data_IF_781944395472
#
_entry.id   IF_781944395472
#
_cell.length_a   1.000
_cell.length_b   1.000
_cell.length_c   1.000
_cell.angle_alpha   90.00
_cell.angle_beta   90.00
_cell.angle_gamma   90.00
#
_symmetry.space_group_name_H-M   'P 1'
#
loop_
_entity.id
_entity.type
_entity.pdbx_description
1 polymer ?
#
# COMPACT_ATOMS: atom_id res chain seq x y z
N UNK A 1 -0.36 28.74 18.95
CA UNK A 1 -1.21 27.79 19.06
C UNK A 1 -1.02 26.15 19.04
N UNK A 2 -1.15 25.32 19.77
CA UNK A 2 -1.41 23.97 19.24
C UNK A 2 -2.03 23.43 18.10
N UNK A 3 -1.65 23.49 17.15
CA UNK A 3 -2.62 22.71 16.47
C UNK A 3 -2.82 21.27 16.55
N UNK A 4 -4.22 20.95 16.43
CA UNK A 4 -4.52 19.77 16.95
C UNK A 4 -3.79 18.72 15.38
N UNK A 5 -3.71 17.66 15.92
CA UNK A 5 -2.98 16.74 14.95
C UNK A 5 -3.72 15.61 14.51
N UNK A 6 -5.12 15.35 15.13
CA UNK A 6 -5.68 14.64 14.82
C UNK A 6 -6.72 14.76 13.43
N UNK A 7 -6.23 13.49 12.48
CA UNK A 7 -6.82 13.99 11.24
C UNK A 7 -6.78 12.88 10.17
N UNK A 8 -7.59 12.90 8.95
CA UNK A 8 -7.86 12.02 8.00
C UNK A 8 -7.33 12.68 6.93
N UNK A 9 -6.34 11.49 5.98
CA UNK A 9 -5.70 12.18 4.71
C UNK A 9 -5.83 11.50 3.69
N UNK A 10 -6.49 10.85 2.29
CA UNK A 10 -6.39 10.70 1.38
C UNK A 10 -6.26 11.04 -0.01
N UNK A 11 -5.06 10.67 -0.32
CA UNK A 11 -4.97 10.64 -1.86
C UNK A 11 -4.96 9.38 -2.61
N UNK A 12 -5.11 9.48 -4.54
CA UNK A 12 -5.13 8.50 -5.10
C UNK A 12 -4.49 9.12 -6.46
N UNK A 13 -3.69 8.62 -7.35
CA UNK A 13 -2.86 8.64 -8.22
C UNK A 13 -2.98 7.31 -9.08
N UNK A 14 -3.15 7.67 -10.31
CA UNK A 14 -2.88 6.71 -11.49
C UNK A 14 -1.57 6.70 -12.34
N UNK A 15 -0.90 5.60 -12.71
CA UNK A 15 0.51 5.85 -12.92
C UNK A 15 0.71 4.94 -14.05
N UNK A 16 0.69 4.82 -15.19
CA UNK A 16 0.64 3.80 -16.25
C UNK A 16 -0.88 3.17 -15.69
N UNK A 17 -0.36 2.31 -15.91
CA UNK A 17 -1.43 0.88 -15.04
C UNK A 17 -1.66 0.19 -13.93
N UNK A 18 -1.12 1.27 -12.92
CA UNK A 18 -1.09 1.55 -11.19
C UNK A 18 -2.08 2.51 -10.90
N UNK A 19 -2.94 2.25 -10.09
CA UNK A 19 -3.73 3.22 -9.40
C UNK A 19 -3.26 2.92 -7.93
N UNK A 20 -2.51 4.24 -7.55
CA UNK A 20 -1.41 4.02 -6.12
C UNK A 20 -2.56 5.32 -5.08
N UNK A 21 -2.75 4.49 -3.87
CA UNK A 21 -3.07 4.89 -2.80
C UNK A 21 -2.66 5.04 -1.80
N UNK A 22 -2.79 6.38 -1.20
CA UNK A 22 -1.49 6.62 -0.01
C UNK A 22 -2.91 7.41 1.04
N UNK A 23 -3.18 6.61 2.29
CA UNK A 23 -4.15 7.12 3.40
C UNK A 23 -3.41 7.31 4.46
N UNK A 24 -3.20 8.13 5.18
CA UNK A 24 -3.12 8.62 6.59
C UNK A 24 -4.13 9.28 7.46
N UNK A 25 -3.93 8.44 8.39
CA UNK A 25 -4.80 8.38 10.01
C UNK A 25 -3.70 9.17 10.77
N UNK A 26 -4.52 10.00 11.78
CA UNK A 26 -3.41 10.58 13.28
C UNK A 26 -4.21 10.61 13.98
N UNK A 27 -3.77 10.57 15.08
CA UNK A 27 -4.27 10.86 16.36
C UNK A 27 -3.57 11.65 17.25
N UNK A 28 -4.38 13.01 17.97
CA UNK A 28 -3.10 13.68 18.79
C UNK A 28 -2.09 12.84 20.39
N UNK A 29 -1.38 12.63 20.57
CA UNK A 29 -0.24 11.92 21.20
C UNK A 29 0.85 13.03 21.10
N UNK A 30 1.32 12.81 22.74
CA UNK A 30 2.78 12.94 23.25
C UNK A 30 4.04 12.61 22.63
N UNK A 31 3.93 11.53 22.20
CA UNK A 31 4.65 10.83 21.57
C UNK A 31 4.78 10.51 19.70
N UNK A 32 5.73 10.66 19.23
CA UNK A 32 5.34 10.15 17.61
C UNK A 32 5.42 8.53 17.65
N UNK A 33 4.30 8.05 17.18
CA UNK A 33 4.26 6.51 16.95
C UNK A 33 3.83 6.19 15.52
N UNK A 34 4.54 5.65 14.47
CA UNK A 34 4.64 5.62 13.10
C UNK A 34 4.29 4.26 12.58
N UNK A 35 3.28 4.30 12.21
CA UNK A 35 3.04 2.45 11.93
C UNK A 35 2.63 2.84 10.45
N UNK A 36 3.52 2.25 9.27
CA UNK A 36 3.60 2.15 8.08
C UNK A 36 3.15 1.01 7.40
N UNK A 37 2.09 0.45 6.57
CA UNK A 37 1.54 -0.59 5.73
C UNK A 37 2.04 -0.38 4.41
N UNK A 38 2.79 -1.00 4.05
CA UNK A 38 4.00 -0.57 2.69
C UNK A 38 3.83 -2.22 1.79
N UNK A 39 3.69 -1.97 0.92
CA UNK A 39 2.95 -3.39 0.01
C UNK A 39 4.79 -3.59 -0.65
N UNK A 40 4.43 -4.95 -0.63
CA UNK A 40 5.60 -5.67 -1.38
C UNK A 40 7.17 -4.89 -1.98
N UNK A 41 6.50 -4.37 -3.32
CA UNK A 41 6.93 -3.41 -4.11
C UNK A 41 8.00 -2.27 -3.66
N UNK A 42 7.32 -1.65 -2.81
CA UNK A 42 8.03 -0.85 -2.22
C UNK A 42 8.87 -0.53 -0.78
N UNK A 43 8.47 -1.82 -0.15
CA UNK A 43 9.64 -1.93 1.09
C UNK A 43 10.79 -1.42 1.09
N UNK A 44 11.77 -1.59 -0.35
CA UNK A 44 12.61 -0.96 -0.18
C UNK A 44 12.87 0.49 0.09
N UNK A 45 11.77 0.79 -0.15
CA UNK A 45 11.72 2.89 0.33
C UNK A 45 10.93 2.96 1.41
N UNK A 46 10.67 2.20 2.39
CA UNK A 46 10.07 2.42 3.23
C UNK A 46 10.79 3.55 4.40
N UNK A 47 12.42 3.30 4.10
CA UNK A 47 13.03 4.07 5.43
C UNK A 47 12.91 5.50 4.79
N UNK A 48 12.74 6.01 3.42
CA UNK A 48 12.74 7.26 2.83
C UNK A 48 11.46 7.89 3.03
N UNK A 49 10.24 6.68 3.00
CA UNK A 49 8.79 7.41 3.48
C UNK A 49 8.77 7.63 5.06
N UNK A 50 9.33 6.75 6.01
CA UNK A 50 9.03 7.28 6.98
C UNK A 50 10.05 8.47 7.68
N UNK A 51 11.36 9.01 6.75
CA UNK A 51 12.08 9.77 6.98
C UNK A 51 10.31 11.35 6.63
N UNK A 52 10.51 11.00 5.29
CA UNK A 52 9.67 12.20 4.96
C UNK A 52 7.82 12.38 5.67
N UNK A 53 8.00 11.37 6.23
CA UNK A 53 6.20 11.49 7.22
C UNK A 53 6.91 12.08 9.20
N UNK A 54 8.20 11.76 9.20
CA UNK A 54 8.82 11.91 10.47
C UNK A 54 9.28 13.76 10.31
N UNK A 55 9.45 14.39 9.31
CA UNK A 55 9.73 15.46 9.20
C UNK A 55 8.38 16.32 9.22
N UNK A 56 7.61 16.08 8.92
CA UNK A 56 6.26 16.63 8.86
C UNK A 56 5.30 16.69 9.95
N UNK A 57 5.28 15.64 10.55
CA UNK A 57 4.61 15.02 11.79
C UNK A 57 5.74 14.79 12.94
N UNK A 58 5.33 15.65 14.14
CA UNK A 58 6.92 15.69 14.78
C UNK A 58 6.11 14.79 16.63
N UNK A 59 4.68 14.54 16.57
CA UNK A 59 3.89 13.56 17.74
C UNK A 59 2.65 13.72 17.71
N UNK A 60 2.42 12.65 17.74
CA UNK A 60 0.69 11.87 18.05
C UNK A 60 1.26 9.90 17.34
N UNK A 61 -0.26 9.07 17.29
CA UNK A 61 0.16 8.50 16.17
C UNK A 61 -0.51 8.38 15.43
N UNK A 62 0.47 8.05 14.21
CA UNK A 62 0.35 7.72 12.59
C UNK A 62 0.05 6.72 12.23
N UNK A 63 -0.71 6.23 11.60
CA UNK A 63 -1.00 5.23 10.75
C UNK A 63 -1.06 5.54 9.45
N UNK A 64 -0.30 5.21 8.37
CA UNK A 64 -0.14 5.45 7.17
C UNK A 64 0.11 4.36 6.41
N UNK A 65 -1.07 4.24 5.47
CA UNK A 65 -1.29 3.20 4.37
C UNK A 65 -1.10 3.33 2.96
N UNK A 66 0.08 2.69 2.68
CA UNK A 66 0.11 2.50 1.17
C UNK A 66 -0.72 1.63 0.22
N UNK A 67 -1.06 1.31 -0.61
CA UNK A 67 -1.81 0.33 -1.44
C UNK A 67 -1.34 0.85 -3.35
N UNK A 68 -1.24 -0.34 -3.82
CA UNK A 68 -0.95 -0.21 -5.37
C UNK A 68 -1.93 -1.42 -5.85
N UNK A 69 -2.82 -0.77 -6.64
CA UNK A 69 -3.67 -1.45 -7.48
C UNK A 69 -3.05 -1.25 -8.95
N UNK A 70 -3.40 -2.80 -9.42
CA UNK A 70 -3.20 -2.69 -11.29
C UNK A 70 -4.38 -2.90 -11.56
N UNK A 71 -4.46 -1.39 -12.52
CA UNK A 71 -5.87 -1.28 -13.57
C UNK A 71 -5.58 -2.09 -14.43
N UNK A 72 -6.56 -2.43 -14.97
CA UNK A 72 -7.15 -3.93 -15.71
C UNK A 72 -5.79 -3.71 -16.64
N UNK A 73 -5.92 -5.08 -17.19
CA UNK A 73 -5.10 -5.64 -18.31
C UNK A 73 -3.23 -5.33 -18.37
N UNK A 74 -2.96 -5.37 -17.18
CA UNK A 74 -1.17 -5.04 -17.23
C UNK A 74 -1.14 -6.14 -17.13
N UNK A 75 -0.08 -7.42 -18.23
CA UNK A 75 0.48 -8.49 -18.52
C UNK A 75 1.33 -8.89 -17.56
N UNK A 76 1.68 -10.09 -17.21
CA UNK A 76 2.19 -10.46 -15.36
C UNK A 76 3.82 -10.15 -16.33
N UNK A 77 4.39 -9.03 -15.42
CA UNK A 77 5.71 -8.65 -16.05
C UNK A 77 6.42 -9.75 -16.06
N UNK A 78 7.10 -10.40 -14.81
CA UNK A 78 7.48 -11.68 -14.68
C UNK A 78 7.03 -12.69 -13.67
N UNK A 79 7.65 -14.20 -14.64
CA UNK A 79 7.17 -15.08 -13.57
C UNK A 79 8.36 -15.18 -12.34
N UNK A 80 8.67 -15.33 -11.16
CA UNK A 80 9.57 -15.75 -10.49
C UNK A 80 9.84 -17.10 -10.68
N UNK A 81 10.77 -17.60 -11.77
CA UNK A 81 10.60 -18.97 -12.31
C UNK A 81 11.31 -19.95 -10.79
N UNK A 82 12.01 -18.98 -10.23
CA UNK A 82 12.99 -19.76 -8.75
C UNK A 82 11.64 -20.47 -8.09
N UNK A 83 10.61 -19.27 -7.31
CA UNK A 83 9.88 -19.75 -6.76
C UNK A 83 8.70 -21.10 -7.17
N UNK A 84 8.57 -20.71 -8.36
CA UNK A 84 7.73 -21.85 -9.03
C UNK A 84 8.06 -22.97 -9.12
N UNK A 85 9.13 -23.30 -9.47
CA UNK A 85 9.96 -24.39 -9.43
C UNK A 85 9.87 -25.69 -7.80
N UNK A 86 10.05 -24.00 -7.10
CA UNK A 86 10.27 -24.62 -5.32
C UNK A 86 8.76 -25.10 -5.18
N UNK A 87 7.92 -24.59 -5.22
CA UNK A 87 6.29 -24.89 -5.34
C UNK A 87 5.94 -25.82 -6.15
N UNK A 88 6.67 -26.28 -7.33
CA UNK A 88 6.09 -27.36 -8.25
C UNK A 88 6.06 -28.46 -7.61
N UNK A 89 7.77 -28.60 -7.11
CA UNK A 89 8.18 -29.81 -6.73
C UNK A 89 7.72 -30.43 -5.20
N UNK A 90 7.39 -29.16 -4.51
CA UNK A 90 6.81 -29.68 -3.08
C UNK A 90 5.70 -29.97 -3.38
N UNK A 91 4.91 -29.32 -3.62
CA UNK A 91 3.06 -29.91 -4.43
C UNK A 91 3.16 -30.92 -5.12
N UNK A 92 3.95 -31.30 -6.29
CA UNK A 92 3.81 -32.45 -6.38
C UNK A 92 4.32 -33.65 -5.99
N UNK A 93 5.32 -33.29 -4.92
CA UNK A 93 5.95 -34.72 -3.76
C UNK A 93 4.92 -35.20 -3.35
N UNK A 94 3.79 -34.06 -2.35
CA UNK A 94 2.95 -34.12 -1.65
C UNK A 94 1.52 -34.88 -2.29
N UNK A 95 1.27 -34.13 -3.62
CA UNK A 95 -0.06 -34.99 -4.64
C UNK A 95 0.68 -36.73 -4.54
N UNK A 96 1.64 -36.82 -5.00
CA UNK A 96 2.02 -38.18 -5.06
C UNK A 96 1.62 -38.69 -3.90
N UNK A 97 2.32 -38.67 -2.57
CA UNK A 97 2.36 -39.03 -1.51
C UNK A 97 0.56 -39.21 -0.78
N UNK A 98 -0.34 -38.12 -1.32
CA UNK A 98 -1.76 -38.14 -0.97
C UNK A 98 -2.03 -39.10 -2.20
N UNK A 99 -1.93 -39.38 -3.09
CA UNK A 99 -2.45 -40.57 -4.61
C UNK A 99 -3.76 -38.80 -5.02
N UNK A 100 -3.22 -37.68 -5.07
CA UNK A 100 -4.42 -36.61 -5.15
C UNK A 100 -3.73 -36.27 -6.98
N UNK A 101 -4.76 -35.99 -7.40
CA UNK A 101 -4.77 -35.04 -8.68
C UNK A 101 -3.90 -34.03 -8.74
N UNK A 102 -3.14 -33.85 -9.99
CA UNK A 102 -1.88 -33.01 -9.92
C UNK A 102 -1.99 -32.10 -11.24
N UNK A 103 -3.27 -32.22 -12.07
CA UNK A 103 -2.87 -31.61 -13.35
C UNK A 103 -3.42 -30.16 -13.53
N UNK A 104 -3.32 -29.54 -12.25
CA UNK A 104 -3.94 -28.32 -12.15
C UNK A 104 -2.86 -27.30 -11.15
N UNK A 105 -1.47 -28.52 -10.87
CA UNK A 105 -0.89 -27.79 -10.04
C UNK A 105 0.19 -26.33 -10.46
N UNK A 106 0.15 -26.53 -11.58
CA UNK A 106 0.82 -24.94 -12.47
C UNK A 106 -0.05 -24.13 -12.24
N UNK A 107 -1.34 -23.92 -12.32
CA UNK A 107 -2.41 -22.98 -12.45
C UNK A 107 -2.36 -22.45 -10.99
N UNK A 108 -2.19 -23.62 -10.01
CA UNK A 108 -2.64 -22.78 -8.69
C UNK A 108 -1.42 -22.11 -8.44
N UNK A 109 -0.32 -22.59 -8.60
CA UNK A 109 1.06 -22.32 -8.35
C UNK A 109 1.29 -20.36 -8.78
N UNK A 110 0.75 -20.04 -10.36
CA UNK A 110 0.15 -19.04 -10.30
C UNK A 110 -0.59 -17.82 -9.66
N UNK A 111 -1.33 -18.61 -9.11
CA UNK A 111 -2.32 -17.72 -8.26
C UNK A 111 -2.13 -17.51 -6.48
N UNK A 112 -0.84 -18.13 -6.50
CA UNK A 112 0.10 -18.11 -5.08
C UNK A 112 0.49 -16.60 -5.04
N UNK A 113 0.46 -15.76 -4.45
CA UNK A 113 1.29 -14.59 -3.97
C UNK A 113 2.81 -14.81 -4.34
N UNK A 114 3.15 -13.58 -4.59
CA UNK A 114 4.69 -13.14 -5.14
C UNK A 114 5.36 -14.15 -6.27
N UNK A 115 4.28 -15.06 -6.70
CA UNK A 115 4.77 -15.92 -7.85
C UNK A 115 5.01 -15.18 -9.07
N UNK A 116 3.61 -14.60 -9.35
CA UNK A 116 3.32 -13.56 -10.33
C UNK A 116 3.88 -11.92 -10.14
N UNK A 117 4.92 -11.38 -10.07
CA UNK A 117 5.31 -10.10 -10.30
C UNK A 117 4.84 -9.38 -11.70
N UNK A 118 4.19 -8.76 -10.94
CA UNK A 118 3.50 -7.30 -12.05
C UNK A 118 4.73 -5.86 -11.62
N UNK A 119 5.01 -5.52 -13.03
CA UNK A 119 6.20 -4.82 -13.57
C UNK A 119 6.08 -3.48 -12.24
N UNK A 120 7.22 -3.64 -11.53
CA UNK A 120 7.81 -2.31 -10.08
C UNK A 120 8.25 -1.57 -11.82
N UNK A 121 7.46 -1.04 -13.03
CA UNK A 121 7.97 0.62 -12.99
C UNK A 121 7.07 1.78 -12.65
N UNK A 122 7.37 2.34 -12.28
CA UNK A 122 7.61 3.96 -11.93
C UNK A 122 6.74 3.95 -10.21
N UNK A 123 7.32 3.85 -9.24
CA UNK A 123 6.34 4.66 -8.06
C UNK A 123 8.00 5.70 -7.92
N UNK A 124 8.51 6.16 -8.17
CA UNK A 124 9.63 7.10 -7.81
C UNK A 124 9.42 8.77 -7.79
N UNK A 125 8.22 8.92 -8.61
CA UNK A 125 7.69 10.37 -8.67
C UNK A 125 6.32 11.28 -7.78
N UNK A 126 6.27 9.81 -6.93
CA UNK A 126 5.09 10.38 -5.84
C UNK A 126 5.63 10.42 -4.21
N UNK A 127 6.42 10.30 -3.93
CA UNK A 127 6.67 10.42 -2.83
C UNK A 127 6.77 12.36 -2.26
N UNK A 128 7.00 12.86 -3.04
CA UNK A 128 7.37 14.47 -2.86
C UNK A 128 5.55 14.74 -2.32
N UNK A 129 4.46 14.05 -2.99
CA UNK A 129 2.93 14.60 -2.54
C UNK A 129 2.62 14.14 -1.36
N UNK A 130 3.32 14.30 -0.45
CA UNK A 130 2.59 13.62 1.00
C UNK A 130 2.29 15.44 1.31
N UNK A 131 2.72 16.41 0.67
CA UNK A 131 2.07 17.90 0.56
C UNK A 131 0.53 17.99 0.60
N UNK A 132 -0.10 17.18 -0.32
CA UNK A 132 -1.64 17.26 -0.83
C UNK A 132 -2.30 16.89 0.63
N UNK A 133 -1.72 16.27 1.39
CA UNK A 133 -2.66 15.90 2.99
C UNK A 133 -2.89 17.22 3.54
N UNK A 134 -1.67 18.20 3.66
CA UNK A 134 -2.18 19.43 3.96
C UNK A 134 -3.05 20.54 3.35
N UNK A 135 -3.61 20.28 2.13
CA UNK A 135 -4.46 20.88 1.36
C UNK A 135 -5.96 20.18 2.00
N UNK A 136 -6.01 18.91 1.97
CA UNK A 136 -7.33 18.50 2.65
C UNK A 136 -7.62 18.45 3.91
N UNK A 137 -6.67 19.27 4.42
CA UNK A 137 -6.91 18.89 6.27
C UNK A 137 -8.00 20.33 6.26
N UNK A 138 -7.85 21.09 5.26
CA UNK A 138 -8.78 22.32 5.24
C UNK A 138 -10.22 22.04 4.81
N UNK A 139 -10.35 20.80 3.81
CA UNK A 139 -11.38 21.06 2.81
C UNK A 139 -12.37 20.16 4.33
N UNK A 140 -12.53 19.21 5.04
CA UNK A 140 -13.07 18.50 6.18
C UNK A 140 -13.07 19.39 7.42
N UNK A 141 -12.96 20.29 7.63
CA UNK A 141 -12.88 21.97 8.68
C UNK A 141 -14.53 22.43 7.86
N UNK A 142 -14.46 22.77 6.93
CA UNK A 142 -15.42 23.76 6.45
C UNK A 142 -17.07 22.40 6.21
N UNK A 143 -16.36 21.47 5.95
CA UNK A 143 -17.85 20.68 5.60
C UNK A 143 -18.48 20.36 6.96
N UNK A 144 -17.31 19.87 8.20
CA UNK A 144 -17.41 19.58 9.46
C UNK A 144 -18.45 20.70 10.34
N UNK A 145 -18.14 22.05 9.86
CA UNK A 145 -19.10 23.22 10.52
C UNK A 145 -20.28 23.79 9.39
N UNK A 146 -20.73 23.29 8.91
CA UNK A 146 -21.79 23.70 7.70
C UNK A 146 -22.76 22.92 7.82
N UNK A 147 -22.92 22.15 8.85
CA UNK A 147 -24.22 20.94 8.78
C UNK A 147 -24.73 20.99 10.32
N UNK A 148 -24.88 22.27 11.16
CA UNK A 148 -26.06 22.70 11.87
C UNK A 148 -26.82 23.57 11.17
N UNK A 149 -28.37 23.43 10.93
CA UNK A 149 -29.15 23.90 10.27
C UNK A 149 -29.84 24.49 11.93
N UNK A 150 -29.72 25.84 11.97
CA UNK A 150 -30.16 26.83 13.35
C UNK A 150 -31.72 26.53 12.40
N UNK A 151 -32.51 26.23 12.28
CA UNK A 151 -33.68 26.22 12.89
C UNK A 151 -34.54 25.11 12.63
#
# INVERSE_FOLDING_TARGET
MLRSMTGYGRSEKTIGEKQVMVEIRSLNGKQIDLLLKIPSPLKPREFDIRNIINEHLQRGSIECTITVKLNGTAKPSSINMELVTAYYHQLKSLAQHLEADHDQLLSSILRLPDVVATSTEVVTEYVDRVQTIREKEYVYRDLAQSSVPNQ
#
